data_IF_973429971689
#
_entry.id   IF_973429971689
#
_cell.length_a   1.000
_cell.length_b   1.000
_cell.length_c   1.000
_cell.angle_alpha   90.00
_cell.angle_beta   90.00
_cell.angle_gamma   90.00
#
_symmetry.space_group_name_H-M   'P 1'
#
loop_
_entity.id
_entity.type
_entity.pdbx_description
1 polymer ?
#
# COMPACT_ATOMS: atom_id res chain seq x y z
N UNK A 1 -21.52 19.70 -30.21
CA UNK A 1 -21.34 19.70 -28.22
C UNK A 1 -20.39 19.02 -28.03
N UNK A 2 -19.63 19.59 -27.43
CA UNK A 2 -18.63 18.68 -26.83
C UNK A 2 -18.91 18.07 -25.78
N UNK A 3 -19.04 16.99 -25.91
CA UNK A 3 -19.23 15.37 -24.52
C UNK A 3 -18.02 15.64 -23.87
N UNK A 4 -17.69 16.85 -23.09
CA UNK A 4 -16.83 17.13 -21.85
C UNK A 4 -17.21 16.28 -20.40
N UNK A 5 -16.97 14.85 -20.75
CA UNK A 5 -17.19 14.18 -20.37
C UNK A 5 -16.01 13.75 -18.98
N UNK A 6 -15.78 14.78 -18.44
CA UNK A 6 -14.74 14.57 -17.27
C UNK A 6 -14.74 13.52 -16.46
N UNK A 7 -14.15 12.63 -16.46
CA UNK A 7 -13.85 11.49 -15.92
C UNK A 7 -13.38 11.90 -14.60
N UNK A 8 -14.69 12.14 -13.47
CA UNK A 8 -13.89 12.36 -12.56
C UNK A 8 -13.16 10.59 -11.60
N UNK A 9 -11.78 11.24 -11.89
CA UNK A 9 -10.74 10.38 -11.57
C UNK A 9 -11.32 10.06 -10.20
N UNK A 10 -11.51 9.63 -9.63
CA UNK A 10 -12.27 8.54 -8.07
C UNK A 10 -11.13 8.08 -7.44
N UNK A 11 -10.11 8.72 -6.39
CA UNK A 11 -9.62 7.98 -5.37
C UNK A 11 -9.47 6.93 -5.36
N UNK A 12 -8.59 5.85 -5.70
CA UNK A 12 -9.13 4.61 -4.69
C UNK A 12 -9.44 4.35 -3.39
N UNK A 13 -9.72 3.31 -3.11
CA UNK A 13 -10.24 3.09 -1.85
C UNK A 13 -8.93 2.38 -0.73
N UNK A 14 -9.10 2.76 0.27
CA UNK A 14 -8.25 2.16 1.52
C UNK A 14 -8.01 0.45 0.92
N UNK A 15 -9.06 -0.29 0.68
CA UNK A 15 -8.78 -1.26 0.56
C UNK A 15 -8.06 -1.95 -0.77
N UNK A 16 -8.69 -1.29 -2.01
CA UNK A 16 -7.96 -1.33 -3.42
C UNK A 16 -6.56 -0.64 -2.93
N UNK A 17 -5.90 0.27 -2.72
CA UNK A 17 -4.95 0.33 -1.99
C UNK A 17 -3.96 -0.83 -1.35
N UNK A 18 -4.43 -1.25 -0.20
CA UNK A 18 -3.93 -2.01 0.23
C UNK A 18 -3.47 -3.30 -0.25
N UNK A 19 -4.42 -3.71 -1.55
CA UNK A 19 -3.92 -4.82 -2.13
C UNK A 19 -3.20 -4.71 -3.05
N UNK A 20 -3.43 -3.21 -3.73
CA UNK A 20 -2.10 -3.73 -4.75
C UNK A 20 -0.89 -2.87 -3.80
N UNK A 21 -0.87 -2.47 -2.76
CA UNK A 21 0.55 -2.25 -2.18
C UNK A 21 1.09 -4.08 -1.79
N UNK A 22 0.35 -4.46 -1.14
CA UNK A 22 0.67 -6.40 -1.17
C UNK A 22 0.82 -6.55 -2.47
N UNK A 23 0.48 -6.56 -3.31
CA UNK A 23 0.81 -7.06 -4.80
C UNK A 23 2.48 -6.58 -5.05
N UNK A 24 2.39 -5.25 -5.14
CA UNK A 24 3.46 -4.82 -5.07
C UNK A 24 4.71 -4.77 -4.10
N UNK A 25 4.16 -5.41 -2.79
CA UNK A 25 5.81 -5.31 -1.88
C UNK A 25 5.82 -7.32 -2.02
N UNK A 26 5.14 -7.95 -2.66
CA UNK A 26 5.02 -9.17 -2.70
C UNK A 26 6.11 -9.12 -4.25
N UNK A 27 5.86 -8.42 -5.01
CA UNK A 27 6.94 -8.53 -6.14
C UNK A 27 8.17 -7.57 -5.99
N UNK A 28 8.37 -6.80 -4.99
CA UNK A 28 9.38 -6.58 -4.27
C UNK A 28 10.38 -7.90 -3.85
N UNK A 29 9.73 -7.81 -2.64
CA UNK A 29 10.98 -8.59 -2.15
C UNK A 29 11.30 -10.12 -2.30
N UNK A 30 9.81 -10.64 -3.12
CA UNK A 30 9.34 -11.94 -3.09
C UNK A 30 8.79 -12.90 -1.91
N UNK A 31 8.14 -13.38 -2.33
CA UNK A 31 7.42 -14.71 -1.16
C UNK A 31 7.90 -15.55 0.07
N UNK A 32 9.38 -15.42 0.21
CA UNK A 32 10.37 -15.97 1.42
C UNK A 32 10.10 -14.62 2.32
N UNK A 33 9.99 -13.26 1.69
CA UNK A 33 11.25 -12.10 2.65
C UNK A 33 9.66 -11.46 2.96
N UNK A 34 8.21 -11.83 2.06
CA UNK A 34 6.97 -11.25 2.65
C UNK A 34 6.89 -12.34 3.66
N UNK A 35 6.72 -13.14 3.83
CA UNK A 35 6.44 -14.28 4.58
C UNK A 35 7.15 -13.78 6.29
N UNK A 36 7.91 -13.64 6.24
CA UNK A 36 9.10 -12.93 6.81
C UNK A 36 8.24 -11.92 7.77
N UNK A 37 8.22 -10.95 6.92
CA UNK A 37 7.36 -9.75 7.13
C UNK A 37 6.16 -9.91 7.60
N UNK A 38 5.04 -10.89 7.21
CA UNK A 38 3.71 -10.85 8.51
C UNK A 38 4.03 -11.86 9.27
N UNK A 39 5.32 -12.22 9.73
CA UNK A 39 5.75 -13.41 10.70
C UNK A 39 6.05 -12.20 11.90
N UNK A 40 6.84 -11.18 11.53
CA UNK A 40 7.55 -10.30 12.60
C UNK A 40 6.36 -9.08 12.62
N UNK A 41 5.13 -9.22 11.75
CA UNK A 41 4.36 -7.74 12.33
C UNK A 41 3.49 -8.45 13.10
N UNK A 42 2.81 -9.61 13.54
CA UNK A 42 2.87 -10.16 14.77
C UNK A 42 3.36 -9.78 15.62
N UNK A 43 4.84 -9.21 15.95
CA UNK A 43 5.42 -9.23 17.64
C UNK A 43 5.13 -7.78 17.97
N UNK A 44 4.91 -7.68 19.23
CA UNK A 44 5.33 -6.13 19.67
C UNK A 44 6.07 -5.11 19.27
N UNK A 45 7.39 -5.88 19.13
CA UNK A 45 8.47 -5.33 18.30
C UNK A 45 8.10 -4.21 17.43
N UNK A 46 6.79 -4.62 16.26
CA UNK A 46 6.23 -3.87 15.18
C UNK A 46 5.20 -3.74 15.42
N UNK A 47 4.42 -3.28 16.63
CA UNK A 47 2.98 -2.10 16.68
C UNK A 47 3.11 -1.20 16.28
N UNK A 48 2.30 -0.50 15.59
CA UNK A 48 1.84 0.51 15.42
C UNK A 48 3.04 1.58 16.06
N UNK A 49 3.48 2.37 15.32
CA UNK A 49 3.71 3.06 13.67
C UNK A 49 4.62 1.67 12.83
N UNK A 50 5.23 0.62 13.43
CA UNK A 50 6.07 0.25 12.93
C UNK A 50 6.13 -0.89 12.29
N UNK A 51 6.46 -1.10 10.73
CA UNK A 51 5.84 -2.32 10.06
C UNK A 51 6.95 -2.98 9.53
N UNK A 52 7.38 -4.51 9.52
CA UNK A 52 8.64 -4.63 9.61
C UNK A 52 9.04 -4.74 7.89
N UNK A 53 7.95 -4.29 6.66
CA UNK A 53 8.44 -4.58 5.59
C UNK A 53 9.52 -3.33 5.17
N UNK A 54 9.66 -1.84 6.50
CA UNK A 54 10.67 -1.61 6.26
C UNK A 54 12.42 -1.69 6.69
N UNK A 55 12.16 -2.85 6.99
CA UNK A 55 14.09 -3.57 7.09
C UNK A 55 13.93 -4.56 6.21
N UNK A 56 12.92 -4.47 4.91
CA UNK A 56 13.37 -5.47 3.55
C UNK A 56 13.58 -4.28 2.73
N UNK A 57 12.49 -3.23 2.78
CA UNK A 57 12.65 -2.63 1.56
C UNK A 57 12.31 -1.05 2.04
N UNK A 58 12.07 -0.10 1.00
CA UNK A 58 11.85 1.35 0.91
C UNK A 58 10.18 0.94 0.65
N UNK A 59 9.62 1.04 1.97
CA UNK A 59 8.19 0.75 1.59
C UNK A 59 7.20 1.86 1.53
N UNK A 60 7.97 3.06 1.68
CA UNK A 60 7.10 4.23 1.28
C UNK A 60 7.23 3.97 -0.56
N UNK A 61 8.50 3.92 -1.10
CA UNK A 61 8.21 3.58 -2.58
C UNK A 61 7.85 2.66 -3.34
N UNK A 62 7.19 1.75 -2.64
CA UNK A 62 6.27 0.55 -3.05
C UNK A 62 5.11 1.22 -2.97
N UNK A 63 4.13 1.80 -1.98
CA UNK A 63 3.26 2.00 -1.73
C UNK A 63 3.01 3.23 -2.70
N UNK A 64 3.83 4.05 -2.80
CA UNK A 64 3.50 5.60 -4.25
C UNK A 64 4.22 4.28 -5.40
N UNK A 65 4.19 3.39 -5.84
CA UNK A 65 4.24 2.62 -6.51
C UNK A 65 2.79 2.28 -6.63
N UNK A 66 2.05 1.90 -5.79
CA UNK A 66 0.87 1.30 -5.78
C UNK A 66 -0.27 1.83 -5.88
N UNK A 67 0.12 3.41 -5.68
CA UNK A 67 -0.66 4.56 -5.57
C UNK A 67 -0.64 4.97 -7.63
N UNK A 68 0.32 4.67 -7.75
CA UNK A 68 0.50 5.58 -9.60
C UNK A 68 -0.71 3.94 -10.44
N UNK A 69 -0.31 2.73 -9.55
CA UNK A 69 -0.88 1.62 -10.63
C UNK A 69 -2.61 1.77 -10.56
N UNK A 70 -3.29 3.15 -10.21
CA UNK A 70 -4.67 3.78 -10.22
C UNK A 70 -4.70 4.69 -11.33
N UNK A 71 -4.01 4.93 -12.34
CA UNK A 71 -3.74 6.24 -12.82
C UNK A 71 -3.83 7.62 -12.41
N UNK A 72 -3.44 7.72 -10.76
CA UNK A 72 -3.27 8.70 -10.03
C UNK A 72 -1.93 8.92 -10.02
N UNK A 73 -1.14 10.24 -10.20
CA UNK A 73 -0.16 10.29 -9.86
C UNK A 73 0.25 11.49 -8.79
N UNK A 74 0.47 10.65 -8.38
CA UNK A 74 0.90 10.32 -6.44
C UNK A 74 2.49 10.90 -6.70
N UNK A 75 3.11 12.52 -6.19
CA UNK A 75 4.22 12.35 -5.72
C UNK A 75 4.92 12.54 -4.02
N UNK A 76 5.63 12.56 -3.88
CA UNK A 76 6.65 12.88 -2.69
C UNK A 76 5.83 13.73 -1.51
N UNK A 77 5.30 14.64 -1.90
CA UNK A 77 5.36 15.82 -1.55
C UNK A 77 3.88 15.63 -1.45
N UNK A 78 2.87 14.90 -2.19
CA UNK A 78 1.68 15.09 -2.44
C UNK A 78 1.07 14.42 -0.86
N UNK A 79 2.22 13.32 -0.32
CA UNK A 79 2.08 13.02 0.92
C UNK A 79 2.30 13.19 2.04
N UNK A 80 3.56 14.05 1.93
CA UNK A 80 3.90 14.67 2.97
C UNK A 80 3.26 15.61 3.46
N UNK A 81 2.52 16.70 2.93
CA UNK A 81 1.83 17.68 3.18
C UNK A 81 0.19 17.78 3.64
N UNK A 82 0.15 16.47 4.64
CA UNK A 82 -1.00 16.01 5.34
C UNK A 82 -2.54 16.08 4.36
N UNK A 83 -2.71 15.73 3.19
CA UNK A 83 -3.44 15.76 2.43
C UNK A 83 -4.26 14.93 2.43
N UNK A 84 -5.43 14.56 1.29
CA UNK A 84 -6.05 13.41 1.22
C UNK A 84 -5.59 11.97 1.28
N UNK A 85 -4.41 12.38 0.79
CA UNK A 85 -3.06 10.90 0.83
C UNK A 85 -2.46 10.96 1.87
N UNK A 86 -2.46 11.19 3.06
CA UNK A 86 -1.82 10.82 4.07
C UNK A 86 -2.71 10.03 4.95
N UNK A 87 -4.60 10.33 5.00
CA UNK A 87 -4.93 9.41 5.44
C UNK A 87 -5.33 8.15 5.00
N UNK A 88 -5.61 8.08 3.74
CA UNK A 88 -5.95 7.09 2.47
C UNK A 88 -4.70 6.09 2.63
N UNK A 89 -3.43 6.65 2.50
CA UNK A 89 -1.72 5.89 2.98
C UNK A 89 -1.93 5.15 4.38
N UNK A 90 -2.17 5.68 5.51
CA UNK A 90 -2.16 5.37 6.56
C UNK A 90 -3.08 4.43 6.67
N UNK A 91 -4.42 4.37 6.69
CA UNK A 91 -5.72 3.64 6.34
C UNK A 91 -5.27 2.06 5.20
N UNK A 92 -4.48 2.58 4.33
CA UNK A 92 -4.02 1.05 3.13
C UNK A 92 -3.24 0.77 4.21
N UNK A 93 -1.50 1.51 4.42
CA UNK A 93 -0.59 0.52 5.22
C UNK A 93 -1.32 -0.77 6.39
N UNK A 94 -2.35 0.05 7.11
CA UNK A 94 -2.68 -0.69 8.37
C UNK A 94 -3.46 -2.10 7.80
N UNK A 95 -4.17 -1.53 6.50
CA UNK A 95 -5.79 -2.92 6.36
C UNK A 95 -4.37 -3.87 5.64
N UNK A 96 -3.33 -3.11 4.78
CA UNK A 96 -2.29 -4.08 3.79
C UNK A 96 -1.38 -5.49 5.20
N UNK A 97 -0.71 -4.38 6.31
CA UNK A 97 -0.50 -5.12 7.49
C UNK A 97 -1.22 -6.13 7.85
N UNK A 98 -2.23 -5.89 8.53
CA UNK A 98 -3.16 -6.84 9.30
C UNK A 98 -3.94 -8.13 8.26
N UNK A 99 -4.41 -8.18 6.59
CA UNK A 99 -4.73 -9.01 6.08
C UNK A 99 -4.46 -9.31 4.57
N UNK A 100 -3.79 -8.21 3.93
CA UNK A 100 -3.95 -8.15 2.55
C UNK A 100 -1.99 -8.98 2.11
N UNK A 101 -1.12 -8.86 3.01
CA UNK A 101 0.11 -9.19 3.22
C UNK A 101 -0.08 -10.80 2.68
N UNK A 102 -1.04 -11.36 3.93
CA UNK A 102 -1.16 -12.82 4.28
C UNK A 102 -2.15 -13.45 3.08
N UNK A 103 -2.95 -12.62 2.60
CA UNK A 103 -3.74 -13.13 1.31
C UNK A 103 -3.23 -13.28 -0.19
N UNK A 104 -2.05 -11.87 -0.35
CA UNK A 104 -1.42 -12.12 -1.49
C UNK A 104 -0.73 -13.36 -1.32
N UNK A 105 -0.13 -13.82 -0.23
CA UNK A 105 1.28 -14.98 0.02
C UNK A 105 0.09 -15.95 -0.10
N UNK A 106 -0.65 -16.67 0.41
CA UNK A 106 -1.92 -17.49 -0.35
C UNK A 106 -2.77 -17.67 -1.61
N UNK A 107 -2.29 -16.08 -2.17
CA UNK A 107 -2.96 -16.66 -3.53
C UNK A 107 -4.76 -15.90 -3.53
N UNK A 108 -5.39 -15.40 -2.14
CA UNK A 108 -6.42 -15.79 -1.95
C UNK A 108 -6.85 -13.76 -2.45
N UNK A 109 -7.21 -13.48 -3.49
CA UNK A 109 -7.90 -12.80 -3.85
C UNK A 109 -9.49 -12.72 -5.04
#
# INVERSE_FOLDING_TARGET
MNDDSRVVQSYPSADQLATEFAVCLLDEVGEVALAEIVRRNESPTYAYPVCASQTFTDANMVMLRACNGFDVTVTSEDVLDGGPWDDLWSEAWLIARRDKFREVLHGVF
#
